data_IF_442819045334
#
_entry.id   IF_442819045334
#
_cell.length_a   1.000
_cell.length_b   1.000
_cell.length_c   1.000
_cell.angle_alpha   90.00
_cell.angle_beta   90.00
_cell.angle_gamma   90.00
#
_symmetry.space_group_name_H-M   'P 1'
#
loop_
_entity.id
_entity.type
_entity.pdbx_description
1 polymer ?
#
# COMPACT_ATOMS: atom_id res chain seq x y z
N UNK A 1 -28.73 -8.76 -8.65
CA UNK A 1 -28.78 -8.60 -7.21
C UNK A 1 -27.40 -7.71 -7.26
N UNK A 2 -27.75 -6.70 -6.65
CA UNK A 2 -27.51 -5.32 -6.61
C UNK A 2 -26.44 -5.33 -5.72
N UNK A 3 -24.84 -5.20 -5.94
CA UNK A 3 -23.79 -5.25 -4.64
C UNK A 3 -23.86 -4.16 -4.44
N UNK A 4 -24.29 -3.33 -3.19
CA UNK A 4 -24.02 -2.18 -2.78
C UNK A 4 -22.64 -2.32 -2.45
N UNK A 5 -21.68 -1.35 -2.86
CA UNK A 5 -20.66 -1.08 -2.87
C UNK A 5 -20.43 0.15 -2.18
N UNK A 6 -20.97 0.13 -0.54
CA UNK A 6 -20.81 1.05 0.41
C UNK A 6 -19.09 1.81 0.59
N UNK A 7 -19.14 2.84 -0.67
CA UNK A 7 -17.84 3.92 -0.24
C UNK A 7 -18.16 4.67 0.97
N UNK A 8 -17.90 4.03 1.90
CA UNK A 8 -17.94 4.86 3.23
C UNK A 8 -16.21 5.21 2.88
N UNK A 9 -16.68 6.89 3.33
CA UNK A 9 -15.67 7.22 3.24
C UNK A 9 -14.82 7.46 4.69
N UNK A 10 -13.57 6.21 4.69
CA UNK A 10 -12.68 6.66 5.58
C UNK A 10 -11.60 7.92 5.40
N UNK A 11 -12.06 8.79 5.79
CA UNK A 11 -10.83 9.39 6.11
C UNK A 11 -9.58 9.36 5.91
N UNK A 12 -8.74 9.56 4.70
CA UNK A 12 -7.50 8.53 4.28
C UNK A 12 -6.54 9.65 4.90
N UNK A 13 -6.30 9.26 6.46
CA UNK A 13 -5.26 10.61 7.20
C UNK A 13 -3.35 9.83 7.04
N UNK A 14 -2.85 9.71 7.59
CA UNK A 14 -0.92 9.79 7.00
C UNK A 14 -1.03 8.05 6.45
N UNK A 15 -2.40 7.04 6.34
CA UNK A 15 -1.93 5.81 6.12
C UNK A 15 -2.71 5.61 4.78
N UNK A 16 -3.34 6.57 4.41
CA UNK A 16 -4.59 6.76 2.58
C UNK A 16 -5.70 5.80 2.81
N UNK A 17 -5.52 5.80 1.74
CA UNK A 17 -7.67 4.89 1.52
C UNK A 17 -7.59 3.76 2.90
N UNK A 18 -8.47 3.58 3.05
CA UNK A 18 -8.82 2.12 3.99
C UNK A 18 -8.70 0.72 3.15
N UNK A 19 -8.67 0.75 1.89
CA UNK A 19 -8.85 -0.39 0.94
C UNK A 19 -7.65 -0.47 0.91
N UNK A 20 -6.01 0.20 0.90
CA UNK A 20 -4.97 0.44 1.06
C UNK A 20 -4.19 -0.81 1.59
N UNK A 21 -3.39 -1.40 0.70
CA UNK A 21 -2.62 -2.60 1.19
C UNK A 21 -1.89 -1.90 3.07
N UNK A 22 -1.43 -0.97 2.91
CA UNK A 22 -0.96 -0.04 3.91
C UNK A 22 -1.84 0.06 5.35
N UNK A 23 -2.93 0.72 5.22
CA UNK A 23 -3.99 0.63 6.27
C UNK A 23 -4.39 -0.87 6.33
N UNK A 24 -4.97 -1.63 5.62
CA UNK A 24 -4.94 -2.44 5.96
C UNK A 24 -4.12 -3.61 7.14
N UNK A 25 -3.11 -3.62 6.44
CA UNK A 25 -2.11 -4.44 7.08
C UNK A 25 -1.49 -3.66 8.56
N UNK A 26 -1.45 -2.17 8.81
CA UNK A 26 -1.59 -1.85 9.83
C UNK A 26 -2.63 -1.91 10.71
N UNK A 27 -3.38 -1.75 10.35
CA UNK A 27 -5.15 -2.03 11.31
C UNK A 27 -4.86 -3.22 11.68
N UNK A 28 -4.94 -5.01 10.73
CA UNK A 28 -4.46 -6.08 11.22
C UNK A 28 -3.58 -6.25 12.48
N UNK A 29 -2.46 -5.59 11.80
CA UNK A 29 -1.33 -5.81 13.02
C UNK A 29 -1.45 -5.17 14.20
N UNK A 30 -2.33 -3.92 14.46
CA UNK A 30 -1.99 -3.38 15.57
C UNK A 30 -3.47 -4.00 16.43
N UNK A 31 -4.41 -4.50 15.88
CA UNK A 31 -5.54 -5.19 16.78
C UNK A 31 -4.23 -6.68 17.19
N UNK A 32 -3.91 -7.47 16.15
CA UNK A 32 -2.64 -8.65 16.74
C UNK A 32 -1.93 -8.56 17.78
N UNK A 33 -1.53 -7.12 17.59
CA UNK A 33 -0.41 -6.96 19.02
C UNK A 33 -0.63 -6.77 19.98
N UNK A 34 -2.17 -6.20 20.25
CA UNK A 34 -2.80 -5.90 21.22
C UNK A 34 -3.54 -7.39 21.66
N UNK A 35 -4.11 -8.20 20.86
CA UNK A 35 -4.50 -9.79 21.26
C UNK A 35 -3.01 -10.65 21.69
N UNK A 36 -1.96 -10.35 21.51
CA UNK A 36 -0.78 -11.23 21.90
C UNK A 36 -0.28 -10.36 22.99
N UNK A 37 -0.49 -9.31 23.47
CA UNK A 37 -0.11 -8.45 24.63
C UNK A 37 0.52 -8.72 25.83
N UNK A 38 1.34 -8.99 26.51
CA UNK A 38 1.86 -9.95 27.55
C UNK A 38 1.99 -11.64 27.64
N UNK A 39 1.86 -11.26 26.34
CA UNK A 39 2.32 -12.96 25.57
C UNK A 39 3.61 -13.13 25.05
N UNK A 40 4.02 -14.63 25.27
CA UNK A 40 5.60 -14.58 25.10
C UNK A 40 5.83 -14.23 23.53
N UNK A 41 4.78 -14.13 23.03
CA UNK A 41 4.96 -14.21 21.71
C UNK A 41 4.52 -11.94 21.36
N UNK A 42 4.66 -11.44 22.47
CA UNK A 42 5.19 -10.01 22.49
C UNK A 42 5.75 -9.12 22.29
N UNK A 43 6.69 -9.47 21.05
CA UNK A 43 7.67 -8.72 20.96
C UNK A 43 7.87 -7.33 20.74
N UNK A 44 8.89 -6.48 20.87
CA UNK A 44 9.48 -5.39 20.74
C UNK A 44 9.29 -5.16 18.81
N UNK A 45 9.88 -5.86 18.53
CA UNK A 45 10.34 -5.72 16.99
C UNK A 45 9.31 -5.83 16.05
N UNK A 46 7.67 -6.48 16.19
CA UNK A 46 7.08 -6.15 16.02
C UNK A 46 6.49 -5.03 16.16
N UNK A 47 5.95 -4.60 17.08
CA UNK A 47 6.12 -3.05 17.42
C UNK A 47 6.36 -1.88 16.30
N UNK A 48 7.52 -2.38 16.93
CA UNK A 48 8.78 -0.93 15.81
C UNK A 48 8.30 -1.42 14.11
N UNK A 49 7.50 -2.53 13.68
CA UNK A 49 7.34 -2.63 12.55
C UNK A 49 5.98 -2.12 12.14
N UNK A 50 4.84 -2.12 13.31
CA UNK A 50 3.92 -1.53 12.79
C UNK A 50 3.97 0.00 12.82
N UNK A 51 4.70 0.50 13.95
CA UNK A 51 5.20 2.13 13.75
C UNK A 51 6.03 2.85 12.32
N UNK A 52 6.81 1.64 11.81
CA UNK A 52 7.48 1.96 11.02
C UNK A 52 5.88 1.85 9.58
N UNK A 53 5.10 1.37 9.17
CA UNK A 53 4.45 1.26 8.16
C UNK A 53 3.50 2.62 9.00
N UNK A 54 3.23 3.24 10.11
CA UNK A 54 2.44 4.10 10.57
C UNK A 54 2.65 5.09 9.90
N UNK A 55 4.54 5.39 10.23
CA UNK A 55 5.26 6.77 9.79
C UNK A 55 5.85 7.02 8.45
N UNK A 56 6.16 4.99 7.55
CA UNK A 56 6.99 5.76 6.13
C UNK A 56 5.83 5.05 5.29
N UNK A 57 5.97 5.40 3.97
CA UNK A 57 5.42 4.65 3.05
C UNK A 57 5.94 3.72 2.93
N UNK A 58 4.94 2.42 2.45
CA UNK A 58 5.89 1.09 2.18
C UNK A 58 6.26 1.57 0.58
N UNK A 59 7.41 0.01 0.88
CA UNK A 59 7.96 -0.11 -0.98
C UNK A 59 7.02 -0.83 -1.61
N UNK A 60 7.46 -0.49 -2.95
CA UNK A 60 6.24 -1.03 -3.79
C UNK A 60 6.13 -2.62 -4.24
N UNK A 61 6.89 -3.15 -4.08
CA UNK A 61 7.23 -4.72 -3.40
C UNK A 61 6.67 -4.86 -2.40
N UNK A 62 6.56 -4.40 -1.82
CA UNK A 62 6.22 -4.74 -0.33
C UNK A 62 4.44 -4.76 0.00
N UNK A 63 4.32 -3.46 -0.85
CA UNK A 63 2.66 -3.17 -1.31
C UNK A 63 2.03 -4.32 -2.23
N UNK A 64 2.57 -4.59 -2.93
CA UNK A 64 2.20 -5.72 -3.86
C UNK A 64 2.19 -6.90 -3.21
N UNK A 65 3.30 -7.30 -2.49
CA UNK A 65 3.21 -8.58 -1.70
C UNK A 65 2.10 -8.68 -0.31
N UNK A 66 1.85 -7.71 0.15
CA UNK A 66 0.96 -7.37 1.16
C UNK A 66 -0.68 -7.49 0.44
N UNK A 67 -0.73 -6.85 -0.42
CA UNK A 67 -1.45 -6.92 -1.31
C UNK A 67 -2.20 -8.08 -1.37
N UNK A 68 -1.12 -8.80 -2.10
CA UNK A 68 -1.66 -10.80 -2.90
C UNK A 68 -1.99 -11.09 -1.38
N UNK A 69 -1.21 -10.87 -0.50
CA UNK A 69 -1.79 -12.11 0.71
C UNK A 69 -2.54 -11.57 1.23
N UNK A 70 -2.85 -10.25 1.53
CA UNK A 70 -4.35 -9.92 2.18
C UNK A 70 -5.43 -10.30 1.02
N UNK A 71 -5.69 -10.59 -0.09
CA UNK A 71 -6.78 -10.76 -1.54
C UNK A 71 -6.54 -12.76 -0.90
N UNK A 72 -6.02 -13.37 -0.67
CA UNK A 72 -5.60 -14.71 -0.25
C UNK A 72 -6.08 -14.98 1.52
N UNK A 73 -6.27 -14.32 1.66
CA UNK A 73 -6.99 -14.17 3.52
C UNK A 73 -5.96 -14.63 4.45
N UNK A 74 -4.39 -14.37 4.17
CA UNK A 74 -3.42 -14.32 5.48
C UNK A 74 -3.81 -14.32 6.74
N UNK A 75 -3.40 -15.09 7.65
CA UNK A 75 -4.17 -15.05 8.94
C UNK A 75 -3.18 -13.77 9.44
N UNK A 76 -3.19 -12.96 10.77
CA UNK A 76 -3.29 -12.71 11.34
C UNK A 76 -0.85 -12.69 11.70
N UNK A 77 -0.99 -13.93 12.36
CA UNK A 77 0.44 -14.46 12.42
C UNK A 77 1.16 -14.32 11.23
N UNK A 78 0.37 -14.90 10.62
CA UNK A 78 1.47 -15.21 9.36
C UNK A 78 2.35 -13.87 8.72
N UNK A 79 1.10 -13.04 8.43
CA UNK A 79 0.55 -11.42 8.39
C UNK A 79 2.10 -11.08 8.89
N UNK A 80 2.23 -10.96 10.17
CA UNK A 80 2.90 -10.16 11.16
C UNK A 80 4.41 -11.03 10.72
N UNK A 81 4.60 -12.47 10.93
CA UNK A 81 5.84 -12.87 9.71
C UNK A 81 6.43 -12.37 8.68
N UNK A 82 5.71 -12.27 7.54
CA UNK A 82 5.58 -11.87 6.57
C UNK A 82 5.79 -10.27 6.47
N UNK A 83 5.62 -9.68 7.68
CA UNK A 83 6.19 -7.73 7.40
C UNK A 83 7.25 -8.35 8.76
N UNK A 84 7.45 -9.01 9.66
CA UNK A 84 8.91 -8.93 10.04
C UNK A 84 9.77 -9.42 9.39
N UNK A 85 9.74 -10.23 7.94
CA UNK A 85 10.73 -10.92 6.77
C UNK A 85 11.00 -9.54 6.26
N UNK A 86 10.39 -9.29 5.27
CA UNK A 86 9.97 -8.02 4.58
C UNK A 86 11.08 -6.57 5.41
N UNK A 87 10.77 -6.72 6.47
CA UNK A 87 11.35 -5.69 7.52
C UNK A 87 12.65 -6.09 7.77
N UNK A 88 13.34 -7.44 8.16
CA UNK A 88 14.72 -8.02 8.25
C UNK A 88 15.27 -7.42 6.82
N UNK A 89 14.78 -7.67 5.80
CA UNK A 89 15.72 -7.43 4.38
C UNK A 89 15.03 -6.38 4.06
N UNK A 90 15.26 -5.04 4.40
CA UNK A 90 14.97 -3.60 4.60
C UNK A 90 13.88 -3.60 3.22
N UNK A 91 13.18 -4.63 3.15
CA UNK A 91 12.36 -4.15 2.21
C UNK A 91 10.92 -3.80 2.22
N UNK A 92 10.80 -3.24 3.61
CA UNK A 92 9.10 -3.07 4.24
C UNK A 92 8.98 -1.69 3.38
N UNK A 93 9.25 -0.56 3.95
CA UNK A 93 9.29 0.99 4.33
C UNK A 93 10.58 1.57 3.52
N UNK A 94 10.47 2.96 2.91
CA UNK A 94 11.25 3.41 2.53
C UNK A 94 11.60 4.52 3.90
N UNK A 95 12.73 3.82 4.74
CA UNK A 95 13.28 4.25 5.72
C UNK A 95 14.39 4.89 5.09
N UNK A 96 13.97 6.12 4.43
CA UNK A 96 15.46 7.28 4.04
C UNK A 96 15.78 7.62 4.88
N UNK A 97 17.43 7.32 5.55
CA UNK A 97 18.03 9.13 5.93
C UNK A 97 18.10 10.11 5.35
N UNK A 98 17.42 10.12 3.89
CA UNK A 98 16.91 11.55 2.95
C UNK A 98 15.82 11.55 3.13
N UNK A 99 15.17 12.60 2.90
CA UNK A 99 14.25 12.71 2.98
C UNK A 99 13.64 13.50 1.55
N UNK A 100 13.92 12.96 0.95
CA UNK A 100 13.18 13.00 -0.73
C UNK A 100 11.74 13.06 -0.69
N UNK A 101 11.13 13.45 -0.87
CA UNK A 101 9.33 13.76 -0.86
C UNK A 101 9.60 12.82 -2.61
N UNK A 102 8.66 11.84 -2.83
CA UNK A 102 8.51 11.70 -3.60
C UNK A 102 7.03 12.47 -4.10
N UNK A 103 7.62 13.63 -4.82
CA UNK A 103 6.31 14.23 -5.13
C UNK A 103 5.70 13.19 -6.00
N UNK A 104 3.94 13.16 -6.14
CA UNK A 104 3.48 12.23 -7.09
C UNK A 104 3.76 12.61 -8.50
N UNK A 105 4.72 11.80 -9.08
CA UNK A 105 4.47 12.01 -10.62
C UNK A 105 3.14 11.73 -11.37
N UNK A 106 2.36 12.40 -11.47
CA UNK A 106 1.03 12.44 -12.09
C UNK A 106 1.12 12.20 -13.74
N UNK A 107 0.94 10.95 -13.79
CA UNK A 107 1.28 10.09 -14.77
C UNK A 107 -0.21 11.15 -15.77
N UNK A 108 0.44 11.89 -16.63
CA UNK A 108 -0.83 12.78 -17.68
C UNK A 108 -0.37 11.99 -18.75
N UNK A 109 -1.56 10.87 -18.54
CA UNK A 109 -2.19 10.09 -19.66
C UNK A 109 -3.16 11.56 -20.90
N UNK A 110 -2.03 12.30 -21.39
CA UNK A 110 -2.67 13.13 -22.48
C UNK A 110 -2.55 12.33 -23.60
N UNK A 111 -3.39 11.52 -24.06
CA UNK A 111 -3.62 11.33 -25.36
C UNK A 111 -3.70 12.33 -26.40
N UNK A 112 -2.55 12.23 -27.01
CA UNK A 112 -2.03 13.09 -28.20
C UNK A 112 -2.80 12.24 -29.19
N UNK A 113 -3.41 12.81 -29.59
CA UNK A 113 -4.68 12.63 -31.22
C UNK A 113 -4.13 13.90 -32.05
N UNK A 114 -2.80 13.37 -32.46
CA UNK A 114 -2.26 14.07 -33.91
C UNK A 114 -2.77 12.97 -34.92
N UNK A 115 -3.64 14.13 -35.66
CA UNK A 115 -4.21 13.09 -37.10
C UNK A 115 -3.71 14.61 -37.98
N UNK A 116 -2.99 14.74 -38.67
CA UNK A 116 -2.77 15.70 -39.81
C UNK A 116 -2.02 15.05 -40.60
N UNK A 117 -2.52 15.03 -41.61
CA UNK A 117 -1.88 14.24 -42.99
C UNK A 117 -2.36 13.04 -43.50
N UNK A 118 -2.57 13.12 -44.63
CA UNK A 118 -2.42 14.04 -46.19
C UNK A 118 -3.11 13.74 -46.90
N UNK A 119 -3.88 14.83 -47.90
CA UNK A 119 -3.78 14.89 -49.82
C UNK A 119 -4.84 14.07 -50.48
N UNK A 120 -4.97 14.61 -51.13
CA UNK A 120 -5.56 14.94 -52.69
C UNK A 120 -6.41 14.26 -53.29
N UNK A 121 -7.00 14.62 -54.55
CA UNK A 121 -7.88 14.96 -55.58
C UNK A 121 -9.15 15.00 -55.75
N UNK A 122 -9.91 15.95 -56.31
CA UNK A 122 -9.59 16.63 -57.76
C UNK A 122 -10.71 17.51 -58.12
N UNK A 123 -9.91 18.50 -58.97
CA UNK A 123 -10.25 19.31 -59.41
C UNK A 123 -11.00 19.23 -60.68
N UNK A 124 -12.37 19.72 -60.94
CA UNK A 124 -12.74 19.57 -62.30
C UNK A 124 -14.33 20.23 -62.34
#
# INVERSE_FOLDING_TARGET
VKLIVETEKSVGGQLGRPSGARFRTYERLKAHAEEIKNTLFDIPELRKAIEEIYRYPLLQSATDTLNRQLKSGISNQALAELVMSLRADARLCRVAEDVESNEPQVICSLGLKDENGVEEETVS
#
